data_IF_828152394429
#
_entry.id   IF_828152394429
#
_cell.length_a   1.000
_cell.length_b   1.000
_cell.length_c   1.000
_cell.angle_alpha   90.00
_cell.angle_beta   90.00
_cell.angle_gamma   90.00
#
_symmetry.space_group_name_H-M   'P 1'
#
loop_
_entity.id
_entity.type
_entity.pdbx_description
1 polymer ?
#
# COMPACT_ATOMS: atom_id res chain seq x y z
N UNK A 1 2.31 -22.19 -12.57
CA UNK A 1 2.85 -21.20 -11.27
C UNK A 1 4.37 -21.23 -11.88
N UNK A 2 5.10 -20.21 -12.22
CA UNK A 2 6.22 -20.03 -12.88
C UNK A 2 7.35 -20.23 -11.96
N UNK A 3 7.18 -20.14 -11.25
CA UNK A 3 8.35 -20.66 -9.81
C UNK A 3 8.12 -21.70 -8.87
N UNK A 4 7.17 -22.81 -9.51
CA UNK A 4 7.47 -23.99 -8.64
C UNK A 4 6.79 -23.54 -7.15
N UNK A 5 6.07 -25.02 -6.46
CA UNK A 5 5.20 -24.83 -5.72
C UNK A 5 5.56 -24.72 -3.62
N UNK A 6 6.99 -24.25 -4.10
CA UNK A 6 7.46 -23.39 -2.57
C UNK A 6 7.16 -22.82 -2.15
N UNK A 7 6.86 -23.08 -0.68
CA UNK A 7 6.01 -21.86 0.21
C UNK A 7 7.10 -20.74 0.19
N UNK A 8 8.61 -20.93 0.01
CA UNK A 8 9.62 -20.32 0.40
C UNK A 8 9.40 -19.05 -0.61
N UNK A 9 9.30 -19.18 -1.75
CA UNK A 9 8.75 -18.59 -2.99
C UNK A 9 7.94 -17.38 -2.41
N UNK A 10 6.77 -18.24 -2.13
CA UNK A 10 5.53 -17.32 -1.94
C UNK A 10 5.87 -16.12 -0.80
N UNK A 11 6.16 -16.92 0.06
CA UNK A 11 6.56 -15.89 1.25
C UNK A 11 7.46 -14.45 0.63
N UNK A 12 8.54 -15.09 -0.28
CA UNK A 12 9.44 -13.95 -0.47
C UNK A 12 8.49 -12.49 -1.41
N UNK A 13 7.39 -13.63 -2.25
CA UNK A 13 6.66 -12.78 -3.26
C UNK A 13 5.86 -11.93 -2.36
N UNK A 14 5.27 -12.20 -1.20
CA UNK A 14 4.53 -11.60 -0.30
C UNK A 14 5.53 -10.41 0.41
N UNK A 15 6.40 -10.60 0.46
CA UNK A 15 7.40 -9.64 1.28
C UNK A 15 8.15 -8.80 -0.02
N UNK A 16 8.35 -9.08 -0.89
CA UNK A 16 8.46 -8.21 -1.53
C UNK A 16 7.74 -6.99 -1.97
N UNK A 17 6.13 -7.60 -2.37
CA UNK A 17 4.82 -6.71 -2.32
C UNK A 17 4.67 -5.52 -0.92
N UNK A 18 4.64 -6.02 0.06
CA UNK A 18 4.77 -5.26 1.62
C UNK A 18 5.83 -4.10 1.03
N UNK A 19 7.04 -4.70 0.87
CA UNK A 19 8.22 -3.63 1.22
C UNK A 19 7.92 -2.84 -0.23
N UNK A 20 7.22 -3.20 -1.08
CA UNK A 20 6.94 -1.83 -2.47
C UNK A 20 6.20 -1.10 -2.12
N UNK A 21 4.95 -1.71 -1.72
CA UNK A 21 3.60 -0.69 -0.71
C UNK A 21 4.27 -0.01 -0.14
N UNK A 22 4.87 -0.47 0.69
CA UNK A 22 5.57 0.15 1.99
C UNK A 22 6.32 1.85 1.59
N UNK A 23 7.41 1.28 0.38
CA UNK A 23 8.02 2.39 -0.30
C UNK A 23 7.19 3.70 -1.23
N UNK A 24 6.56 2.93 -2.17
CA UNK A 24 5.24 4.09 -2.67
C UNK A 24 4.83 4.35 -1.32
N UNK A 25 3.83 4.37 -0.67
CA UNK A 25 3.25 4.98 0.69
C UNK A 25 3.64 5.89 1.47
N UNK A 26 5.38 5.68 1.66
CA UNK A 26 6.12 6.43 2.08
C UNK A 26 6.36 7.77 0.94
N UNK A 27 6.99 7.30 -0.35
CA UNK A 27 6.69 8.56 -1.19
C UNK A 27 6.07 9.92 -1.27
N UNK A 28 4.59 8.65 -1.55
CA UNK A 28 3.04 9.52 -1.99
C UNK A 28 3.12 10.91 -0.20
N UNK A 29 2.73 10.05 0.70
CA UNK A 29 2.92 10.81 1.64
C UNK A 29 4.13 11.93 2.06
N UNK A 30 5.81 11.65 1.90
CA UNK A 30 6.22 12.51 1.11
C UNK A 30 5.89 13.65 0.71
N UNK A 31 5.83 13.30 -0.99
CA UNK A 31 5.47 14.47 -1.56
C UNK A 31 4.26 15.23 -0.91
N UNK A 32 2.98 14.99 -0.17
CA UNK A 32 1.99 15.50 0.49
C UNK A 32 2.51 16.93 1.21
N UNK A 33 3.86 16.49 2.01
CA UNK A 33 4.54 17.58 2.76
C UNK A 33 5.15 18.60 1.95
N UNK A 34 5.65 18.24 0.69
CA UNK A 34 6.60 19.20 -0.23
C UNK A 34 5.40 20.19 -0.76
N UNK A 35 4.13 19.20 -1.41
CA UNK A 35 3.21 20.49 -2.07
C UNK A 35 2.31 21.14 -1.56
N UNK A 36 2.03 20.51 -0.20
CA UNK A 36 0.61 21.28 0.49
C UNK A 36 1.42 22.51 1.27
N UNK A 37 0.87 24.06 1.05
CA UNK A 37 1.30 25.17 1.66
C UNK A 37 0.89 25.13 3.36
N UNK A 38 -0.58 24.47 3.25
CA UNK A 38 -1.35 24.99 5.19
C UNK A 38 -1.74 23.77 5.44
N UNK A 39 -1.69 23.32 6.27
CA UNK A 39 -2.64 22.49 7.47
C UNK A 39 -3.74 21.84 6.64
N UNK A 40 -4.49 22.84 6.39
CA UNK A 40 -6.31 22.52 6.05
C UNK A 40 -5.70 21.01 4.39
N UNK A 41 -4.78 22.08 3.79
CA UNK A 41 -4.69 21.57 2.21
C UNK A 41 -3.84 19.92 2.53
N UNK A 42 -3.05 19.82 3.31
CA UNK A 42 -2.23 18.61 3.61
C UNK A 42 -3.21 17.60 4.43
N UNK A 43 -4.19 18.01 5.21
CA UNK A 43 -4.96 16.75 5.95
C UNK A 43 -6.19 16.83 4.32
N UNK A 44 -6.87 17.41 4.08
CA UNK A 44 -7.76 17.40 1.92
C UNK A 44 -6.87 16.57 1.59
N UNK A 45 -5.92 16.97 1.23
CA UNK A 45 -4.73 16.24 -0.21
C UNK A 45 -4.64 14.23 0.83
N UNK A 46 -4.43 14.45 1.85
CA UNK A 46 -3.97 13.02 2.54
C UNK A 46 -5.38 12.14 2.33
N UNK A 47 -6.46 13.03 2.76
CA UNK A 47 -7.44 11.74 2.48
C UNK A 47 -8.61 11.82 1.57
N UNK A 48 -7.61 12.71 0.16
CA UNK A 48 -8.23 12.39 -0.55
C UNK A 48 -7.64 10.66 -1.64
N UNK A 49 -6.00 11.11 -0.89
CA UNK A 49 -5.37 9.88 -1.43
C UNK A 49 -5.82 8.96 -0.67
N UNK A 50 -6.61 8.85 0.52
CA UNK A 50 -6.58 7.47 1.06
C UNK A 50 -8.02 6.95 0.61
N UNK A 51 -9.14 8.40 0.38
CA UNK A 51 -9.86 7.95 -0.54
C UNK A 51 -10.24 7.06 -1.53
N UNK A 52 -8.96 7.30 -2.59
CA UNK A 52 -8.81 6.99 -3.93
C UNK A 52 -8.16 5.49 -3.28
N UNK A 53 -7.53 5.18 -2.62
CA UNK A 53 -7.26 3.72 -2.41
C UNK A 53 -8.28 3.04 -1.87
N UNK A 54 -8.84 3.38 -1.00
CA UNK A 54 -10.22 2.48 -0.80
C UNK A 54 -11.56 2.43 -2.09
N UNK A 55 -11.44 3.17 -2.71
CA UNK A 55 -11.76 2.78 -4.00
C UNK A 55 -11.27 1.38 -5.02
N UNK A 56 -10.11 2.00 -4.59
CA UNK A 56 -9.09 0.82 -5.50
C UNK A 56 -9.50 -0.82 -5.08
N UNK A 57 -8.95 -0.81 -3.37
CA UNK A 57 -9.58 -1.97 -2.71
C UNK A 57 -11.51 -2.28 -2.90
N UNK A 58 -11.67 -1.84 -3.12
CA UNK A 58 -13.78 -1.83 -3.41
C UNK A 58 -13.58 -2.40 -4.82
N UNK A 59 -12.36 -2.01 -6.32
CA UNK A 59 -12.61 -2.24 -6.98
C UNK A 59 -12.31 -3.89 -7.43
N UNK A 60 -11.11 -4.08 -6.26
CA UNK A 60 -10.76 -5.65 -6.26
C UNK A 60 -12.15 -6.61 -6.26
N UNK A 61 -12.85 -6.84 -5.37
CA UNK A 61 -14.17 -7.23 -5.32
C UNK A 61 -15.26 -7.56 -6.20
N UNK A 62 -14.69 -6.69 -7.36
CA UNK A 62 -15.63 -6.46 -8.71
C UNK A 62 -14.54 -7.13 -9.53
N UNK A 63 -13.45 -6.70 -9.63
CA UNK A 63 -12.18 -7.04 -10.75
C UNK A 63 -12.01 -8.59 -10.76
N UNK A 64 -11.83 -9.63 -9.86
CA UNK A 64 -11.30 -10.91 -9.04
C UNK A 64 -12.80 -11.67 -10.01
N UNK A 65 -13.50 -11.56 -9.71
CA UNK A 65 -14.90 -12.57 -9.95
C UNK A 65 -15.14 -12.05 -11.42
N UNK A 66 -14.83 -11.08 -12.12
CA UNK A 66 -15.30 -10.59 -13.43
C UNK A 66 -14.09 -11.28 -14.80
N UNK A 67 -12.75 -12.08 -14.14
CA UNK A 67 -12.23 -12.81 -14.79
C UNK A 67 -12.55 -14.59 -14.01
N UNK A 68 -13.45 -14.65 -13.03
CA UNK A 68 -13.50 -15.95 -12.58
C UNK A 68 -14.29 -16.76 -14.38
N UNK A 69 -13.79 -17.84 -14.56
CA UNK A 69 -14.80 -18.93 -15.17
C UNK A 69 -14.44 -20.17 -14.70
N UNK A 70 -15.84 -20.57 -14.97
CA UNK A 70 -16.48 -22.07 -14.78
C UNK A 70 -15.56 -23.81 -15.46
N UNK A 71 -14.76 -23.20 -17.07
CA UNK A 71 -14.24 -23.76 -18.11
C UNK A 71 -12.45 -23.54 -17.59
N UNK A 72 -12.22 -22.60 -16.99
CA UNK A 72 -10.62 -22.35 -16.77
C UNK A 72 -10.39 -22.02 -15.24
N UNK A 73 -10.04 -22.74 -14.78
CA UNK A 73 -9.24 -22.58 -13.19
C UNK A 73 -8.32 -21.59 -13.38
N UNK A 74 -7.60 -21.18 -13.90
CA UNK A 74 -6.90 -20.06 -14.16
C UNK A 74 -6.65 -18.97 -14.55
N UNK A 75 -8.10 -18.72 -15.30
CA UNK A 75 -8.66 -17.69 -15.90
C UNK A 75 -8.92 -16.48 -15.00
N UNK A 76 -8.77 -16.66 -13.39
CA UNK A 76 -8.51 -15.15 -12.50
C UNK A 76 -7.22 -14.57 -12.61
N UNK A 77 -6.17 -15.17 -12.79
CA UNK A 77 -4.69 -15.10 -13.11
C UNK A 77 -4.65 -13.88 -14.13
N UNK A 78 -5.79 -13.65 -14.83
CA UNK A 78 -5.84 -12.57 -16.45
C UNK A 78 -5.70 -10.95 -15.54
N UNK A 79 -6.32 -11.23 -13.83
CA UNK A 79 -6.21 -9.66 -13.27
C UNK A 79 -5.02 -9.17 -13.15
N UNK A 80 -4.09 -10.04 -13.54
CA UNK A 80 -2.51 -9.99 -13.24
C UNK A 80 -2.23 -8.94 -14.02
N UNK A 81 -2.56 -9.46 -15.39
CA UNK A 81 -1.88 -8.55 -16.55
C UNK A 81 -2.42 -7.57 -16.64
N UNK A 82 -3.79 -7.05 -16.13
CA UNK A 82 -5.07 -6.00 -16.34
C UNK A 82 -3.94 -5.06 -15.39
N UNK A 83 -3.77 -5.46 -14.01
CA UNK A 83 -2.97 -4.95 -12.89
C UNK A 83 -1.83 -4.20 -13.39
N UNK A 84 -0.64 -5.41 -14.22
CA UNK A 84 0.31 -5.06 -14.56
C UNK A 84 0.41 -3.63 -15.54
N UNK A 85 -0.86 -4.04 -16.55
CA UNK A 85 -0.34 -2.37 -17.45
C UNK A 85 -1.26 -1.40 -16.60
N UNK A 86 -1.88 -1.43 -15.94
CA UNK A 86 -2.24 -0.26 -14.85
C UNK A 86 -1.08 0.56 -13.83
N UNK A 87 0.11 -0.55 -14.04
CA UNK A 87 0.77 -0.17 -12.72
C UNK A 87 2.02 0.24 -14.23
N UNK A 88 2.33 0.17 -15.52
CA UNK A 88 3.13 0.74 -15.96
C UNK A 88 2.12 1.65 -16.52
N UNK A 89 1.25 1.67 -16.62
CA UNK A 89 0.30 3.72 -17.21
C UNK A 89 0.91 4.13 -16.33
N UNK A 90 0.86 3.72 -14.71
CA UNK A 90 1.15 4.48 -14.12
C UNK A 90 2.75 5.04 -14.11
N UNK A 91 3.18 4.45 -14.36
CA UNK A 91 4.70 4.76 -14.20
C UNK A 91 5.08 5.46 -15.55
N UNK A 92 4.62 4.99 -16.12
CA UNK A 92 4.56 5.81 -17.94
C UNK A 92 4.57 7.20 -17.45
N UNK A 93 3.19 8.03 -16.55
CA UNK A 93 2.42 9.10 -16.19
C UNK A 93 3.64 10.06 -15.39
N UNK A 94 4.03 8.98 -14.30
CA UNK A 94 5.47 9.08 -13.42
C UNK A 94 6.29 9.84 -13.90
N UNK A 95 7.19 9.18 -15.30
CA UNK A 95 8.03 10.11 -15.73
C UNK A 95 8.01 10.78 -16.37
N UNK A 96 6.91 11.16 -16.99
CA UNK A 96 6.66 12.38 -18.06
C UNK A 96 6.27 13.77 -16.57
N UNK A 97 5.66 13.12 -15.47
CA UNK A 97 5.24 14.01 -14.33
C UNK A 97 6.92 15.34 -14.15
N UNK A 98 6.43 16.67 -14.31
CA UNK A 98 7.76 17.10 -13.69
C UNK A 98 7.59 17.85 -12.60
N UNK A 99 8.24 16.91 -11.74
CA UNK A 99 8.06 17.20 -10.31
C UNK A 99 9.24 18.23 -10.25
N UNK A 100 9.00 19.48 -9.95
CA UNK A 100 9.81 20.75 -9.53
C UNK A 100 9.83 20.93 -8.36
N UNK A 101 10.41 20.25 -7.33
CA UNK A 101 11.14 20.67 -5.70
C UNK A 101 12.36 20.92 -5.43
N UNK A 102 12.96 22.04 -4.59
CA UNK A 102 14.18 22.15 -4.47
C UNK A 102 14.04 21.39 -3.26
N UNK A 103 15.09 20.18 -3.71
CA UNK A 103 15.45 19.73 -2.47
C UNK A 103 16.94 19.91 -1.82
N UNK A 104 16.28 21.28 -0.84
CA UNK A 104 16.95 21.29 -0.03
C UNK A 104 17.89 20.18 0.53
N UNK A 105 19.46 20.49 0.11
CA UNK A 105 20.03 19.28 -0.04
C UNK A 105 20.72 19.38 1.73
N UNK A 106 19.74 19.02 2.20
CA UNK A 106 19.95 19.08 3.95
C UNK A 106 21.63 18.47 3.54
N UNK A 107 22.69 18.42 3.68
CA UNK A 107 24.15 18.03 3.73
C UNK A 107 24.07 16.75 5.08
N UNK A 108 23.06 16.32 5.16
CA UNK A 108 23.20 14.77 6.24
C UNK A 108 23.32 13.66 5.60
N UNK A 109 24.17 12.83 5.89
CA UNK A 109 24.37 11.69 5.21
C UNK A 109 23.27 11.32 5.90
N UNK A 110 22.56 9.82 4.46
CA UNK A 110 21.48 9.00 5.04
C UNK A 110 21.64 7.98 6.27
N UNK A 111 22.97 8.27 6.67
CA UNK A 111 22.99 7.49 8.25
C UNK A 111 22.76 7.95 9.39
N UNK A 112 22.70 9.01 9.37
CA UNK A 112 22.12 10.55 10.42
C UNK A 112 20.80 10.89 10.49
N UNK A 113 20.11 10.81 9.14
CA UNK A 113 18.73 11.19 8.94
C UNK A 113 18.36 9.96 9.29
N UNK A 114 18.34 8.42 8.90
CA UNK A 114 18.08 7.43 9.69
C UNK A 114 18.15 7.55 11.64
N UNK A 115 18.99 7.96 11.78
CA UNK A 115 19.68 7.98 13.47
C UNK A 115 18.56 9.82 14.21
N UNK A 116 18.59 9.99 13.51
CA UNK A 116 17.39 11.05 13.49
C UNK A 116 15.88 10.77 13.48
N UNK A 117 15.66 9.90 12.81
CA UNK A 117 14.11 8.93 12.55
C UNK A 117 14.28 8.25 13.41
N UNK A 118 15.12 7.15 13.95
CA UNK A 118 14.76 6.48 14.99
C UNK A 118 14.55 6.94 16.42
N UNK A 119 15.45 7.83 17.04
CA UNK A 119 15.14 9.05 18.06
C UNK A 119 13.71 9.22 18.03
N UNK A 120 13.21 10.32 17.17
CA UNK A 120 11.86 10.30 17.19
C UNK A 120 10.55 8.90 17.44
N UNK A 121 11.15 7.77 17.15
CA UNK A 121 10.69 6.55 17.63
C UNK A 121 10.39 6.67 18.99
N UNK A 122 11.31 7.15 20.10
CA UNK A 122 11.08 6.98 21.74
C UNK A 122 10.62 8.32 22.24
N UNK A 123 10.41 9.42 21.09
CA UNK A 123 9.02 10.21 22.33
C UNK A 123 7.93 9.69 22.08
N UNK A 124 7.38 9.63 23.56
CA UNK A 124 6.41 9.17 24.18
C UNK A 124 5.19 9.23 23.75
N UNK A 125 4.81 10.50 22.87
CA UNK A 125 3.89 10.71 21.78
C UNK A 125 3.99 10.16 20.54
N UNK A 126 5.19 9.94 20.12
CA UNK A 126 5.04 9.43 18.84
C UNK A 126 4.99 7.70 18.76
N UNK A 127 5.40 7.01 20.22
CA UNK A 127 5.14 5.66 20.27
C UNK A 127 3.83 5.32 20.91
N UNK A 128 2.97 6.20 21.53
CA UNK A 128 1.68 6.09 21.86
C UNK A 128 1.20 6.10 20.04
N UNK A 129 1.06 6.97 19.34
CA UNK A 129 0.91 6.77 18.11
C UNK A 129 0.90 5.65 17.23
N UNK A 130 2.56 5.14 17.32
CA UNK A 130 3.18 3.91 16.55
C UNK A 130 1.98 2.79 17.17
N UNK A 131 2.46 2.81 18.14
CA UNK A 131 1.16 1.67 19.25
C UNK A 131 -0.12 1.79 19.02
N UNK A 132 -0.93 2.99 18.81
CA UNK A 132 -2.05 2.78 17.99
C UNK A 132 -2.81 2.02 17.02
N UNK A 133 -1.84 2.74 16.24
CA UNK A 133 -2.12 2.77 14.58
C UNK A 133 -1.21 1.24 14.29
N UNK A 134 -0.34 0.41 15.24
CA UNK A 134 -0.43 -1.29 14.76
C UNK A 134 -1.49 -1.53 15.48
N UNK A 135 -2.18 -1.31 16.76
CA UNK A 135 -3.02 -2.31 17.25
C UNK A 135 -4.24 -1.76 16.51
N UNK A 136 -4.55 -0.85 15.56
CA UNK A 136 -5.80 -0.74 14.36
C UNK A 136 -5.30 -1.33 13.22
N UNK A 137 -4.19 -1.28 12.57
CA UNK A 137 -4.20 -1.95 11.58
C UNK A 137 -4.24 -3.93 12.04
N UNK A 138 -3.22 -4.28 13.57
CA UNK A 138 -4.00 -5.63 13.43
C UNK A 138 -5.61 -6.14 13.28
N UNK A 139 -6.25 -5.19 14.22
CA UNK A 139 -7.66 -5.54 14.04
C UNK A 139 -8.04 -5.39 12.88
N UNK A 140 -8.11 -4.14 11.62
CA UNK A 140 -8.61 -4.11 10.68
C UNK A 140 -7.93 -5.46 9.56
N UNK A 141 -6.98 -5.80 9.85
CA UNK A 141 -6.52 -7.07 8.87
C UNK A 141 -7.00 -8.53 9.82
N UNK A 142 -6.88 -8.42 10.98
CA UNK A 142 -7.72 -9.54 11.69
C UNK A 142 -9.27 -9.92 11.03
N UNK A 143 -9.44 -8.40 10.98
CA UNK A 143 -11.16 -8.72 10.23
C UNK A 143 -11.80 -8.95 9.02
N UNK A 144 -10.39 -8.11 8.30
CA UNK A 144 -10.44 -8.58 6.87
C UNK A 144 -9.92 -9.78 6.57
N UNK A 145 -9.02 -10.28 7.18
CA UNK A 145 -9.07 -12.17 6.47
C UNK A 145 -9.76 -12.97 7.55
N UNK A 146 -10.35 -12.63 8.24
CA UNK A 146 -11.37 -13.62 8.97
C UNK A 146 -12.57 -13.75 9.23
N UNK A 147 -13.08 -12.10 8.46
CA UNK A 147 -14.50 -12.43 8.57
C UNK A 147 -15.21 -13.49 6.95
N UNK A 148 -14.66 -13.25 5.97
CA UNK A 148 -15.49 -14.08 4.97
C UNK A 148 -15.47 -15.51 5.24
N UNK A 149 -14.28 -16.49 5.87
CA UNK A 149 -14.17 -17.57 6.69
C UNK A 149 -15.20 -17.68 7.80
N UNK A 150 -15.96 -16.45 8.72
CA UNK A 150 -16.19 -16.78 9.68
C UNK A 150 -17.75 -16.58 8.73
N UNK A 151 -17.95 -15.87 7.97
CA UNK A 151 -19.68 -15.99 7.14
C UNK A 151 -19.63 -17.31 6.58
N UNK A 152 -18.86 -18.03 5.68
CA UNK A 152 -18.98 -18.69 4.88
C UNK A 152 -19.28 -20.18 6.21
N UNK A 153 -18.27 -20.40 7.10
CA UNK A 153 -18.76 -21.20 8.41
C UNK A 153 -20.32 -21.41 8.73
N UNK A 154 -20.46 -19.85 9.51
CA UNK A 154 -21.77 -19.81 10.65
C UNK A 154 -23.53 -19.30 9.25
N UNK A 155 -22.77 -18.75 8.20
CA UNK A 155 -24.07 -18.22 7.78
C UNK A 155 -24.26 -19.31 6.56
N UNK A 156 -23.05 -20.07 5.98
CA UNK A 156 -23.31 -20.72 4.72
C UNK A 156 -24.06 -19.42 3.48
N UNK A 157 -23.13 -18.57 3.81
CA UNK A 157 -23.28 -17.61 2.60
C UNK A 157 -21.89 -17.84 1.78
#
# INVERSE_FOLDING_TARGET
MIFGNSFVYTKILFLSIGISFALIKLSVYSLIGVVTTSKKEHSSLMSSIEGFFMVGIASAYFLFPAFYSDTDENAWLNVYYLISGLIVISFIFLLFSKIEYEVEAIGSSLKEDLKRSLKLIVVPLVLVFLASAFFFVMIEQGIMTWLPRFNEKIFKL
#
